data_IF_077421836501
#
_entry.id   IF_077421836501
#
_cell.length_a   1.000
_cell.length_b   1.000
_cell.length_c   1.000
_cell.angle_alpha   90.00
_cell.angle_beta   90.00
_cell.angle_gamma   90.00
#
_symmetry.space_group_name_H-M   'P 1'
#
loop_
_entity.id
_entity.type
_entity.pdbx_description
1 polymer ?
#
# COMPACT_ATOMS: atom_id res chain seq x y z
N UNK A 1 -15.74 38.73 -13.00
CA UNK A 1 -16.69 38.20 -13.67
C UNK A 1 -15.87 36.31 -13.99
N UNK A 2 -17.19 35.18 -13.78
CA UNK A 2 -16.79 34.28 -14.42
C UNK A 2 -16.45 33.83 -15.16
N UNK A 3 -15.50 34.04 -16.12
CA UNK A 3 -15.04 33.80 -17.46
C UNK A 3 -15.19 31.94 -18.00
N UNK A 4 -14.51 31.05 -16.89
CA UNK A 4 -14.74 30.17 -16.79
C UNK A 4 -16.56 29.58 -17.39
N UNK A 5 -17.54 30.37 -17.25
CA UNK A 5 -18.89 29.92 -17.01
C UNK A 5 -19.21 30.40 -18.81
N UNK A 6 -18.57 30.60 -19.35
CA UNK A 6 -18.39 30.73 -21.06
C UNK A 6 -17.63 29.82 -21.66
N UNK A 7 -17.05 28.50 -20.89
CA UNK A 7 -16.90 27.39 -21.55
C UNK A 7 -18.18 26.78 -21.05
N UNK A 8 -18.06 25.40 -22.15
CA UNK A 8 -18.73 24.11 -22.28
C UNK A 8 -18.62 23.26 -21.26
N UNK A 9 -19.57 22.71 -20.71
CA UNK A 9 -19.28 21.60 -19.74
C UNK A 9 -18.61 20.35 -19.99
N UNK A 10 -18.65 19.87 -21.49
CA UNK A 10 -18.23 18.80 -21.95
C UNK A 10 -16.51 19.13 -21.95
N UNK A 11 -16.29 20.57 -22.63
CA UNK A 11 -15.07 21.06 -22.24
C UNK A 11 -14.53 21.12 -21.11
N UNK A 12 -14.65 21.42 -20.09
CA UNK A 12 -14.92 21.59 -18.97
C UNK A 12 -14.24 19.82 -18.48
N UNK A 13 -15.07 18.83 -18.46
CA UNK A 13 -15.03 17.64 -18.39
C UNK A 13 -13.92 17.03 -19.31
N UNK A 14 -13.91 17.49 -20.34
CA UNK A 14 -12.22 16.66 -20.92
C UNK A 14 -11.02 17.54 -20.61
N UNK A 15 -11.04 18.96 -20.15
CA UNK A 15 -9.85 19.45 -19.29
C UNK A 15 -9.95 18.78 -17.73
N UNK A 16 -10.82 18.31 -16.68
CA UNK A 16 -10.39 17.91 -15.61
C UNK A 16 -10.15 16.13 -15.53
N UNK A 17 -10.65 15.77 -16.86
CA UNK A 17 -10.19 14.26 -16.87
C UNK A 17 -8.46 14.01 -17.64
N UNK A 18 -8.07 14.91 -17.72
CA UNK A 18 -6.52 14.96 -18.08
C UNK A 18 -5.58 15.83 -16.53
N UNK A 19 -6.74 15.82 -15.40
CA UNK A 19 -6.20 16.70 -14.28
C UNK A 19 -6.01 15.33 -13.25
N UNK A 20 -5.88 15.45 -12.07
CA UNK A 20 -6.09 14.35 -10.67
C UNK A 20 -6.70 14.51 -10.19
N UNK A 21 -7.39 13.49 -9.37
CA UNK A 21 -8.75 13.80 -8.97
C UNK A 21 -8.53 15.07 -7.94
N UNK A 22 -7.50 14.76 -6.83
CA UNK A 22 -7.07 16.06 -6.14
C UNK A 22 -7.34 17.25 -6.74
N UNK A 23 -6.99 17.84 -8.14
CA UNK A 23 -6.92 18.54 -8.38
C UNK A 23 -8.50 18.90 -9.35
N UNK A 24 -9.43 18.09 -10.00
CA UNK A 24 -10.64 17.91 -9.97
C UNK A 24 -11.01 18.18 -9.38
N UNK A 25 -10.83 17.84 -7.42
CA UNK A 25 -11.52 18.00 -6.18
C UNK A 25 -11.55 19.30 -5.98
N UNK A 26 -10.47 20.60 -5.86
CA UNK A 26 -9.82 21.82 -6.10
C UNK A 26 -10.71 22.70 -7.03
N UNK A 27 -10.91 22.28 -8.25
CA UNK A 27 -11.46 23.13 -9.28
C UNK A 27 -12.53 23.48 -9.37
N UNK A 28 -13.16 21.93 -8.66
CA UNK A 28 -14.72 22.21 -8.26
C UNK A 28 -15.61 23.15 -7.51
N UNK A 29 -14.61 23.39 -6.95
CA UNK A 29 -15.10 24.57 -6.02
C UNK A 29 -14.90 26.11 -6.22
N UNK A 30 -13.86 25.91 -7.12
CA UNK A 30 -13.81 27.30 -7.87
C UNK A 30 -14.55 28.07 -8.34
N UNK A 31 -15.19 27.41 -9.60
CA UNK A 31 -16.54 27.90 -10.26
C UNK A 31 -17.63 26.80 -10.34
N UNK A 32 -18.90 27.35 -10.68
CA UNK A 32 -20.30 26.46 -11.08
C UNK A 32 -19.86 25.56 -12.27
N UNK A 33 -19.51 26.16 -13.35
CA UNK A 33 -19.25 25.29 -14.25
C UNK A 33 -18.09 23.76 -13.77
N UNK A 34 -17.22 24.28 -13.31
CA UNK A 34 -15.78 23.07 -13.09
C UNK A 34 -17.10 22.06 -12.04
N UNK A 35 -17.85 22.94 -10.59
CA UNK A 35 -18.48 22.35 -10.24
C UNK A 35 -19.46 21.04 -10.45
N UNK A 36 -20.27 21.42 -11.92
CA UNK A 36 -20.89 20.43 -12.44
C UNK A 36 -19.96 19.40 -13.62
N UNK A 37 -19.22 19.99 -14.48
CA UNK A 37 -18.16 19.13 -15.01
C UNK A 37 -17.56 18.25 -13.92
N UNK A 38 -17.29 18.14 -12.67
CA UNK A 38 -16.41 16.97 -11.88
C UNK A 38 -17.42 16.35 -10.95
N UNK A 39 -18.50 16.31 -11.01
CA UNK A 39 -19.60 15.18 -11.07
C UNK A 39 -19.94 14.39 -12.27
N UNK A 40 -19.06 14.70 -13.49
CA UNK A 40 -19.55 13.28 -14.66
C UNK A 40 -18.71 12.47 -14.62
N UNK A 41 -19.22 11.34 -14.98
CA UNK A 41 -18.70 10.13 -14.90
C UNK A 41 -17.56 9.46 -15.92
N UNK A 42 -17.42 10.45 -16.93
CA UNK A 42 -16.49 10.58 -17.83
C UNK A 42 -15.36 10.97 -17.25
N UNK A 43 -15.38 11.83 -16.34
CA UNK A 43 -13.66 12.33 -15.40
C UNK A 43 -13.39 10.99 -15.05
N UNK A 44 -14.89 10.76 -13.92
CA UNK A 44 -13.87 9.83 -12.69
C UNK A 44 -13.58 8.31 -13.09
N UNK A 45 -14.13 8.34 -14.87
CA UNK A 45 -13.91 6.91 -15.19
C UNK A 45 -12.01 6.87 -16.13
N UNK A 46 -11.71 8.03 -16.23
CA UNK A 46 -10.22 7.97 -16.50
C UNK A 46 -9.04 8.09 -15.41
N UNK A 47 -9.54 8.38 -14.31
CA UNK A 47 -8.92 8.04 -13.24
C UNK A 47 -8.83 6.78 -12.57
N UNK A 48 -9.90 5.63 -13.26
CA UNK A 48 -9.18 4.41 -12.84
C UNK A 48 -8.94 3.68 -13.64
N UNK A 49 -8.05 2.62 -12.65
CA UNK A 49 -7.16 2.49 -14.14
C UNK A 49 -7.82 1.71 -15.05
N UNK A 50 -6.51 1.22 -15.84
CA UNK A 50 -7.82 0.45 -17.05
C UNK A 50 -8.17 -0.89 -16.93
N UNK A 51 -7.78 -1.78 -16.10
CA UNK A 51 -8.44 -2.80 -15.73
C UNK A 51 -9.42 -3.10 -14.89
N UNK A 52 -9.78 -1.71 -14.28
CA UNK A 52 -10.54 -1.89 -13.18
C UNK A 52 -11.97 -2.03 -13.29
N UNK A 53 -12.71 -2.89 -14.44
CA UNK A 53 -13.50 -3.69 -14.78
C UNK A 53 -13.24 -4.88 -14.33
N UNK A 54 -12.19 -5.80 -14.20
CA UNK A 54 -11.68 -6.97 -13.77
C UNK A 54 -11.56 -7.04 -12.53
N UNK A 55 -11.21 -5.53 -12.11
CA UNK A 55 -10.87 -5.16 -10.23
C UNK A 55 -12.20 -5.41 -9.83
N UNK A 56 -13.45 -4.53 -10.63
CA UNK A 56 -15.02 -4.26 -9.55
C UNK A 56 -15.58 -5.66 -10.02
N UNK A 57 -15.24 -6.79 -10.58
CA UNK A 57 -15.59 -8.37 -11.59
C UNK A 57 -15.90 -9.18 -9.82
N UNK A 58 -14.84 -8.99 -8.36
CA UNK A 58 -14.47 -9.33 -7.90
C UNK A 58 -15.08 -8.95 -6.55
N UNK A 59 -16.15 -7.73 -6.86
CA UNK A 59 -16.85 -7.39 -5.38
C UNK A 59 -18.12 -6.84 -5.76
N UNK A 60 -19.14 -7.85 -5.39
CA UNK A 60 -20.87 -7.15 -5.89
C UNK A 60 -21.11 -5.92 -5.13
N UNK A 61 -20.61 -5.35 -4.16
CA UNK A 61 -20.61 -4.07 -3.56
C UNK A 61 -20.57 -2.88 -4.64
N UNK A 62 -19.42 -3.04 -5.13
CA UNK A 62 -18.57 -2.04 -6.35
C UNK A 62 -19.85 -1.76 -7.43
N UNK A 63 -20.30 -3.10 -7.71
CA UNK A 63 -20.69 -3.14 -8.92
C UNK A 63 -22.05 -2.21 -8.95
N UNK A 64 -22.70 -2.17 -7.81
CA UNK A 64 -24.07 -1.50 -7.28
C UNK A 64 -23.75 0.30 -7.04
N UNK A 65 -22.39 0.55 -7.15
CA UNK A 65 -21.96 1.91 -6.95
C UNK A 65 -22.98 2.96 -8.43
N UNK A 66 -23.56 3.91 -7.87
CA UNK A 66 -24.89 4.57 -8.79
C UNK A 66 -24.00 5.81 -9.51
N UNK A 67 -22.67 6.21 -9.26
CA UNK A 67 -21.80 7.07 -10.25
C UNK A 67 -20.61 6.53 -10.19
N UNK A 68 -19.58 6.67 -11.11
CA UNK A 68 -17.88 6.59 -11.25
C UNK A 68 -17.17 7.30 -9.93
N UNK A 69 -18.02 8.59 -9.80
CA UNK A 69 -16.95 9.08 -8.84
C UNK A 69 -17.14 8.46 -7.32
N UNK A 70 -18.50 7.65 -7.42
CA UNK A 70 -18.88 6.95 -5.72
C UNK A 70 -17.77 5.76 -5.95
N UNK A 71 -18.24 5.02 -6.97
CA UNK A 71 -16.92 4.02 -7.29
C UNK A 71 -15.33 4.28 -6.81
N UNK A 72 -15.11 5.36 -7.89
CA UNK A 72 -13.24 5.75 -6.74
C UNK A 72 -13.26 6.14 -5.89
N UNK A 73 -14.34 6.83 -4.64
CA UNK A 73 -14.13 6.73 -3.66
C UNK A 73 -14.27 5.64 -2.49
N UNK A 74 -15.34 5.00 -2.91
CA UNK A 74 -15.63 3.54 -2.58
C UNK A 74 -14.25 2.40 -2.48
N UNK A 75 -13.37 2.90 -3.78
CA UNK A 75 -12.14 1.75 -4.06
C UNK A 75 -11.07 2.59 -3.56
N UNK A 76 -11.02 3.87 -3.15
CA UNK A 76 -10.20 4.90 -2.04
C UNK A 76 -10.12 4.21 -0.44
N UNK A 77 -11.33 4.29 -0.20
CA UNK A 77 -12.31 3.92 1.27
C UNK A 77 -11.81 2.71 2.05
N UNK A 78 -12.31 1.72 0.85
CA UNK A 78 -12.61 0.54 1.52
C UNK A 78 -11.87 -0.29 0.56
N UNK A 79 -10.47 -1.01 1.03
CA UNK A 79 -9.57 -1.89 0.33
C UNK A 79 -10.55 -3.32 0.14
N UNK A 80 -10.46 -4.07 -0.92
CA UNK A 80 -11.37 -5.09 -1.43
C UNK A 80 -9.84 -6.18 -1.26
N UNK A 81 -10.60 -7.08 -0.80
CA UNK A 81 -9.16 -8.50 -0.78
C UNK A 81 -9.84 -9.02 -2.25
N UNK A 82 -8.01 -9.74 -3.03
CA UNK A 82 -7.87 -10.23 -4.35
C UNK A 82 -7.19 -11.20 -3.82
N UNK A 83 -6.62 -11.96 -4.53
CA UNK A 83 -5.70 -13.55 -4.93
C UNK A 83 -6.62 -14.18 -3.38
N UNK A 84 -7.61 -14.22 -3.84
CA UNK A 84 -8.56 -15.51 -2.43
C UNK A 84 -7.96 -14.80 -1.01
N UNK A 85 -7.93 -13.57 -0.81
CA UNK A 85 -7.77 -13.13 0.02
C UNK A 85 -6.46 -12.59 0.67
N UNK A 86 -5.52 -13.31 -0.13
CA UNK A 86 -4.02 -12.92 0.28
C UNK A 86 -3.18 -11.39 -0.48
N UNK A 87 -4.35 -10.75 -1.00
CA UNK A 87 -3.81 -9.49 -1.57
C UNK A 87 -5.21 -8.41 -1.02
N UNK A 88 -4.39 -7.29 -0.67
CA UNK A 88 -6.28 -6.08 -0.36
C UNK A 88 -5.11 -5.26 -1.96
N UNK A 89 -6.36 -4.86 -2.05
CA UNK A 89 -6.49 -3.50 -3.39
C UNK A 89 -7.53 -1.91 -3.01
N UNK A 90 -6.68 -1.21 -3.38
CA UNK A 90 -7.47 0.22 -2.96
C UNK A 90 -6.89 1.06 -3.96
N UNK A 91 -7.14 2.34 -3.91
CA UNK A 91 -6.74 3.42 -4.96
C UNK A 91 -6.10 4.50 -3.73
N UNK A 92 -4.80 5.16 -4.23
CA UNK A 92 -4.38 6.55 -3.70
C UNK A 92 -5.41 7.05 -4.29
N UNK A 93 -5.86 8.09 -3.18
CA UNK A 93 -7.27 9.09 -3.03
C UNK A 93 -6.74 10.77 -3.67
N UNK A 94 -5.47 10.74 -4.01
CA UNK A 94 -5.36 12.23 -4.89
C UNK A 94 -4.58 11.57 -6.24
N UNK A 95 -4.12 10.42 -6.41
CA UNK A 95 -3.26 10.60 -7.72
C UNK A 95 -4.29 9.31 -8.36
N UNK A 96 -5.57 8.76 -7.52
CA UNK A 96 -5.94 7.58 -8.59
C UNK A 96 -5.14 5.95 -8.84
N UNK A 97 -3.83 6.58 -8.41
CA UNK A 97 -2.39 5.12 -8.44
C UNK A 97 -2.79 4.03 -7.66
N UNK A 98 -2.15 2.56 -7.85
CA UNK A 98 -3.06 1.29 -7.50
C UNK A 98 -2.18 1.75 -6.15
N UNK A 99 -2.54 1.07 -5.18
CA UNK A 99 -2.39 0.31 -3.99
C UNK A 99 -2.46 -0.75 -3.92
N UNK A 100 -1.66 -1.53 -3.38
CA UNK A 100 -1.45 -3.22 -3.00
C UNK A 100 -1.07 -3.16 -1.22
N UNK A 101 -1.80 -3.69 -0.74
CA UNK A 101 -0.85 -5.14 0.85
C UNK A 101 -0.98 -6.32 0.04
N UNK A 102 0.01 -7.19 0.49
CA UNK A 102 0.12 -8.12 0.39
C UNK A 102 -0.03 -8.84 1.60
N UNK A 103 -0.81 -9.77 2.11
CA UNK A 103 -1.39 -10.43 3.57
C UNK A 103 0.13 -11.16 3.98
N UNK A 104 0.40 -11.08 5.30
CA UNK A 104 1.45 -12.01 6.23
C UNK A 104 0.97 -13.26 5.55
N UNK A 105 -0.02 -14.00 5.07
CA UNK A 105 0.20 -15.69 4.83
C UNK A 105 1.05 -15.35 3.30
N UNK A 106 1.03 -14.42 2.53
CA UNK A 106 1.99 -14.22 1.35
C UNK A 106 3.51 -14.26 1.32
N UNK A 107 3.61 -13.61 2.75
CA UNK A 107 4.99 -13.24 2.88
C UNK A 107 5.67 -14.67 2.86
N UNK A 108 6.74 -14.10 2.40
CA UNK A 108 8.04 -15.45 2.50
C UNK A 108 8.55 -15.37 3.87
N UNK A 109 8.10 -15.74 5.15
CA UNK A 109 8.59 -15.62 6.52
C UNK A 109 9.55 -16.58 7.30
N UNK A 110 10.48 -16.98 8.18
CA UNK A 110 11.43 -17.63 8.22
C UNK A 110 10.48 -18.60 9.54
N UNK A 111 10.99 -19.82 9.25
CA UNK A 111 10.08 -20.97 10.23
C UNK A 111 8.24 -20.68 10.53
N UNK A 112 7.78 -20.19 9.48
CA UNK A 112 6.55 -19.83 9.58
C UNK A 112 5.83 -20.66 10.13
N UNK A 113 5.74 -21.82 9.43
CA UNK A 113 5.34 -23.48 9.82
C UNK A 113 5.43 -24.09 10.85
N UNK A 114 6.53 -23.02 11.90
CA UNK A 114 6.53 -23.72 12.97
C UNK A 114 5.82 -23.05 14.02
N UNK A 115 4.81 -23.92 14.24
CA UNK A 115 4.28 -23.16 15.62
C UNK A 115 4.55 -22.97 16.99
N UNK A 116 6.32 -23.36 17.43
CA UNK A 116 7.14 -22.50 18.40
C UNK A 116 7.06 -21.31 18.48
N UNK A 117 7.14 -20.89 17.15
CA UNK A 117 8.14 -19.44 16.36
C UNK A 117 6.92 -18.64 16.05
N UNK A 118 5.84 -19.18 15.44
CA UNK A 118 4.71 -18.55 14.61
C UNK A 118 3.59 -18.81 15.32
N UNK A 119 2.29 -18.15 15.27
CA UNK A 119 1.24 -18.34 15.66
C UNK A 119 0.16 -17.51 14.60
N UNK A 120 -0.58 -17.51 13.63
CA UNK A 120 -1.53 -17.25 12.82
C UNK A 120 -3.16 -17.01 13.52
N UNK A 121 -3.85 -16.03 13.87
CA UNK A 121 -4.57 -15.77 14.32
C UNK A 121 -5.33 -14.40 13.47
N UNK A 122 -6.86 -14.85 13.59
CA UNK A 122 -7.55 -13.82 13.28
C UNK A 122 -7.50 -12.55 13.79
N UNK A 123 -7.12 -11.35 13.47
CA UNK A 123 -7.04 -9.67 14.59
C UNK A 123 -8.24 -8.95 14.30
N UNK A 124 -9.04 -8.14 15.08
CA UNK A 124 -10.37 -7.95 14.30
C UNK A 124 -9.94 -6.15 13.70
N UNK A 125 -8.92 -5.73 14.09
CA UNK A 125 -8.49 -4.84 12.98
C UNK A 125 -7.65 -5.30 11.83
N UNK A 126 -7.59 -6.30 11.31
CA UNK A 126 -7.05 -6.64 10.30
C UNK A 126 -8.13 -6.79 9.14
N UNK A 127 -7.91 -6.47 7.76
CA UNK A 127 -8.11 -6.38 6.54
C UNK A 127 -8.20 -8.12 5.96
N UNK A 128 -7.04 -8.52 6.75
CA UNK A 128 -7.06 -10.11 6.25
C UNK A 128 -7.20 -11.02 7.10
N UNK A 129 -8.06 -12.26 6.81
CA UNK A 129 -8.33 -13.18 7.86
C UNK A 129 -7.58 -13.72 9.06
N UNK A 130 -6.37 -14.00 8.85
CA UNK A 130 -4.69 -14.06 9.66
C UNK A 130 -3.93 -13.35 9.86
N UNK A 131 -3.31 -12.71 10.54
CA UNK A 131 -1.39 -12.35 11.11
C UNK A 131 -1.18 -13.24 11.33
N UNK A 132 0.20 -12.29 11.06
CA UNK A 132 1.60 -13.56 11.83
C UNK A 132 1.95 -13.02 12.95
N UNK A 133 1.82 -13.80 14.54
CA UNK A 133 2.07 -13.49 15.50
C UNK A 133 3.47 -14.06 15.72
N UNK A 134 4.60 -13.45 16.03
CA UNK A 134 5.65 -13.80 16.30
C UNK A 134 5.88 -14.20 17.79
N UNK A 135 6.00 -15.05 18.63
CA UNK A 135 6.38 -15.99 19.54
C UNK A 135 7.51 -15.69 20.20
N UNK A 136 8.59 -16.51 19.34
CA UNK A 136 10.05 -16.43 19.44
C UNK A 136 10.71 -16.46 18.50
N UNK A 137 12.14 -15.76 18.13
CA UNK A 137 12.88 -16.23 17.38
C UNK A 137 13.95 -15.53 17.50
N UNK A 138 15.12 -16.07 17.33
CA UNK A 138 16.66 -15.47 16.87
C UNK A 138 17.30 -14.53 15.65
N UNK A 139 16.36 -15.18 14.87
CA UNK A 139 16.90 -14.63 13.31
C UNK A 139 15.26 -14.34 12.46
N UNK A 140 15.11 -13.46 12.28
CA UNK A 140 14.20 -12.70 11.45
C UNK A 140 14.60 -11.95 10.16
N UNK A 141 13.95 -12.84 9.18
CA UNK A 141 13.75 -12.68 7.59
C UNK A 141 12.28 -12.82 7.03
N UNK A 142 11.55 -11.40 6.56
CA UNK A 142 10.39 -11.77 6.07
C UNK A 142 10.63 -11.05 4.88
N UNK A 143 10.28 -11.68 3.62
CA UNK A 143 9.88 -11.02 2.31
C UNK A 143 8.64 -10.96 1.74
N UNK A 144 8.39 -9.87 1.17
CA UNK A 144 6.98 -9.69 0.47
C UNK A 144 7.48 -9.58 -1.64
N UNK A 145 6.84 -10.59 -1.80
CA UNK A 145 7.09 -10.17 -3.17
C UNK A 145 5.67 -10.03 -3.97
N UNK A 146 5.79 -8.48 -5.27
CA UNK A 146 4.83 -8.48 -5.99
C UNK A 146 5.04 -8.00 -7.31
N UNK A 147 4.40 -8.82 -8.69
CA UNK A 147 4.62 -8.01 -10.06
C UNK A 147 4.51 -6.93 -10.37
N UNK A 148 5.35 -6.40 -10.71
CA UNK A 148 5.31 -4.54 -11.35
C UNK A 148 3.96 -4.45 -12.03
N UNK A 149 3.62 -5.58 -12.91
CA UNK A 149 2.49 -5.04 -13.75
C UNK A 149 1.18 -5.09 -12.88
N UNK A 150 1.41 -5.56 -11.81
CA UNK A 150 -0.05 -4.72 -11.04
C UNK A 150 0.02 -3.35 -10.16
N UNK A 151 1.46 -2.81 -10.54
CA UNK A 151 1.74 -1.45 -9.95
C UNK A 151 1.50 -0.92 -10.75
N UNK A 152 1.04 0.65 -10.88
CA UNK A 152 0.50 1.52 -11.30
C UNK A 152 2.53 1.97 -11.84
N UNK A 153 2.39 2.28 -13.66
CA UNK A 153 3.37 2.48 -14.60
C UNK A 153 3.61 4.22 -14.19
N UNK A 154 4.89 4.37 -14.66
CA UNK A 154 5.76 5.70 -14.01
C UNK A 154 5.29 6.33 -12.67
N UNK A 155 5.32 5.80 -11.81
CA UNK A 155 4.83 5.58 -10.25
C UNK A 155 5.71 5.78 -9.04
N UNK A 156 6.25 6.70 -8.49
CA UNK A 156 7.19 6.30 -7.22
C UNK A 156 6.37 5.80 -6.07
N UNK A 157 6.54 4.32 -5.58
CA UNK A 157 6.08 3.61 -4.70
C UNK A 157 7.01 3.88 -3.39
N UNK A 158 6.20 4.10 -2.51
CA UNK A 158 6.94 3.88 -0.61
C UNK A 158 6.73 2.72 -0.25
N UNK A 159 7.45 1.62 -0.08
CA UNK A 159 6.90 0.34 0.67
C UNK A 159 6.67 0.39 2.32
N UNK A 160 6.05 -0.30 2.96
CA UNK A 160 5.65 -0.08 3.82
C UNK A 160 5.65 -1.48 4.73
N UNK A 161 5.95 -2.00 6.26
CA UNK A 161 6.00 -3.34 6.53
C UNK A 161 4.44 -2.33 7.89
N UNK A 162 3.71 -3.24 7.51
CA UNK A 162 2.49 -2.74 8.52
C UNK A 162 2.29 -4.42 9.55
N UNK A 163 2.11 -3.70 11.29
CA UNK A 163 2.53 -4.45 11.94
C UNK A 163 1.95 -3.70 13.33
N UNK A 164 1.44 -4.88 14.51
CA UNK A 164 1.28 -3.98 16.24
C UNK A 164 2.26 -4.90 16.91
N UNK A 165 2.28 -3.96 17.74
CA UNK A 165 3.39 -5.09 18.95
C UNK A 165 2.50 -5.12 20.09
N UNK A 166 2.66 -6.32 20.47
CA UNK A 166 2.01 -6.45 21.89
C UNK A 166 2.55 -6.08 23.42
N UNK A 167 1.85 -5.96 23.62
CA UNK A 167 2.50 -5.51 25.46
C UNK A 167 3.34 -6.60 25.86
N UNK A 168 4.67 -6.17 26.53
CA UNK A 168 5.71 -6.93 26.62
C UNK A 168 6.45 -7.46 25.34
N UNK A 169 6.06 -7.17 24.37
CA UNK A 169 7.03 -7.31 23.14
C UNK A 169 8.43 -6.91 23.41
N UNK A 170 9.59 -7.83 22.73
CA UNK A 170 11.47 -7.53 23.20
C UNK A 170 11.77 -8.10 21.80
N UNK A 171 12.87 -7.73 22.28
CA UNK A 171 14.58 -7.85 21.00
C UNK A 171 14.50 -7.30 19.76
N UNK A 172 13.19 -6.68 19.57
CA UNK A 172 13.58 -6.08 17.92
C UNK A 172 12.79 -4.63 18.26
N UNK A 173 14.36 -3.92 18.58
CA UNK A 173 14.84 -2.65 18.59
C UNK A 173 14.85 -2.16 17.38
N UNK A 174 15.13 -2.95 16.55
CA UNK A 174 15.54 -2.19 15.21
C UNK A 174 15.46 -3.59 14.14
N UNK A 175 15.77 -3.03 12.83
CA UNK A 175 15.74 -4.01 11.83
C UNK A 175 16.47 -3.23 10.31
N UNK A 176 17.11 -4.00 9.72
CA UNK A 176 17.33 -3.74 8.30
C UNK A 176 16.30 -4.16 6.97
N UNK A 177 16.32 -3.15 6.61
CA UNK A 177 14.96 -2.94 5.24
C UNK A 177 15.71 -2.75 3.75
N UNK A 178 15.40 -3.37 2.51
CA UNK A 178 15.44 -3.04 1.17
C UNK A 178 14.33 -3.20 0.51
N UNK A 179 14.16 -2.30 -0.78
CA UNK A 179 13.12 -2.40 -1.58
C UNK A 179 14.10 -2.85 -3.03
N UNK A 180 13.76 -3.72 -3.79
CA UNK A 180 14.64 -4.29 -4.59
C UNK A 180 14.15 -4.76 -6.13
N UNK A 181 14.17 -4.44 -7.14
CA UNK A 181 13.58 -5.35 -8.64
C UNK A 181 14.62 -6.51 -8.78
N UNK A 182 13.62 -7.65 -8.60
CA UNK A 182 14.48 -9.03 -8.32
C UNK A 182 15.42 -9.41 -9.91
N UNK A 183 15.09 -8.97 -10.90
CA UNK A 183 15.39 -9.03 -12.42
C UNK A 183 16.61 -8.21 -12.43
N UNK A 184 16.74 -6.99 -11.05
CA UNK A 184 18.24 -5.59 -11.84
C UNK A 184 18.96 -5.75 -10.82
N UNK A 185 18.79 -6.57 -9.51
CA UNK A 185 19.73 -6.11 -8.82
C UNK A 185 19.59 -7.52 -7.72
N UNK A 186 20.89 -7.99 -7.05
CA UNK A 186 20.90 -9.72 -6.37
C UNK A 186 20.94 -9.51 -5.32
N UNK A 187 20.68 -9.80 -4.10
CA UNK A 187 20.25 -10.12 -2.70
C UNK A 187 21.57 -9.37 -1.86
N UNK A 188 22.70 -9.68 -2.25
CA UNK A 188 23.74 -9.39 -1.97
C UNK A 188 24.27 -7.79 -2.12
N UNK A 189 23.83 -7.26 -3.31
CA UNK A 189 24.14 -6.37 -3.81
C UNK A 189 22.78 -4.97 -2.56
N UNK A 190 22.09 -5.31 -2.87
CA UNK A 190 20.58 -4.79 -2.12
C UNK A 190 20.70 -4.78 -0.15
N UNK A 191 21.82 -6.27 -0.18
CA UNK A 191 21.72 -6.15 1.43
C UNK A 191 22.61 -4.85 1.88
N UNK A 192 24.02 -4.54 0.99
CA UNK A 192 24.87 -3.73 1.47
C UNK A 192 24.27 -2.72 1.39
N UNK A 193 23.24 -2.15 0.98
CA UNK A 193 22.51 -0.64 0.89
C UNK A 193 21.59 -0.63 1.87
N UNK A 194 21.16 -2.04 2.41
CA UNK A 194 20.23 -1.64 3.34
C UNK A 194 19.84 -0.79 4.38
N UNK A 195 18.60 -0.60 4.44
CA UNK A 195 18.58 0.79 5.69
C UNK A 195 17.90 0.22 7.10
N UNK A 196 18.70 0.80 7.88
CA UNK A 196 18.27 0.70 9.69
C UNK A 196 17.56 1.45 10.10
N UNK A 197 15.93 0.59 10.29
CA UNK A 197 14.89 1.37 10.64
C UNK A 197 14.54 0.63 11.83
N UNK A 198 13.80 1.65 12.71
CA UNK A 198 13.53 1.29 14.06
C UNK A 198 12.41 1.20 14.47
N UNK A 199 11.95 0.40 14.90
CA UNK A 199 10.48 -0.89 15.33
C UNK A 199 9.80 -0.37 16.69
N UNK A 200 10.54 0.48 17.53
CA UNK A 200 9.98 0.79 18.89
C UNK A 200 9.95 2.30 18.77
N UNK A 201 8.32 2.79 19.09
CA UNK A 201 8.09 3.88 19.40
C UNK A 201 9.12 4.85 20.14
N UNK A 202 10.46 5.82 19.55
CA UNK A 202 11.26 6.49 20.33
C UNK A 202 10.52 8.15 19.79
N UNK A 203 10.04 9.00 20.75
CA UNK A 203 9.37 10.22 20.19
C UNK A 203 10.59 11.16 20.00
N UNK A 204 10.52 11.87 18.65
CA UNK A 204 11.75 12.88 18.46
C UNK A 204 12.06 12.54 16.72
N UNK A 205 12.60 13.78 16.02
CA UNK A 205 12.22 13.73 14.95
C UNK A 205 13.43 12.67 14.11
N UNK A 206 12.76 11.90 13.35
CA UNK A 206 13.67 10.90 12.43
C UNK A 206 12.88 10.26 11.67
N UNK A 207 13.60 10.25 10.43
CA UNK A 207 13.32 9.85 9.01
C UNK A 207 12.83 8.04 9.11
N UNK A 208 13.32 7.39 9.35
CA UNK A 208 13.37 6.18 9.63
C UNK A 208 12.46 4.87 10.92
N UNK A 209 11.95 5.95 11.40
CA UNK A 209 10.87 5.45 12.27
C UNK A 209 9.64 4.68 12.08
N UNK A 210 9.30 3.57 13.02
CA UNK A 210 7.83 3.34 12.73
C UNK A 210 6.88 4.42 13.43
N UNK A 211 5.35 4.58 12.79
CA UNK A 211 4.52 5.52 12.89
C UNK A 211 3.36 5.23 13.28
N UNK A 212 1.76 5.56 13.97
CA UNK A 212 1.22 4.92 14.15
C UNK A 212 0.21 5.41 13.12
N UNK A 213 -0.85 4.60 12.44
CA UNK A 213 -1.75 5.14 11.27
C UNK A 213 -3.16 5.23 11.95
N UNK A 214 -3.79 5.38 11.05
CA UNK A 214 -5.29 6.08 11.64
C UNK A 214 -6.31 5.01 12.02
N UNK A 215 -5.74 3.36 11.48
CA UNK A 215 -6.41 1.95 11.80
C UNK A 215 -5.74 1.30 12.73
N UNK A 216 -5.01 2.23 13.94
CA UNK A 216 -4.08 1.80 15.10
C UNK A 216 -3.24 0.91 14.28
N UNK A 217 -2.62 0.33 13.62
CA UNK A 217 -1.88 -0.30 13.19
C UNK A 217 -0.87 0.86 13.04
N UNK A 218 0.87 0.05 13.25
CA UNK A 218 1.71 0.59 12.70
C UNK A 218 2.57 0.46 11.72
N UNK A 219 3.34 1.43 10.93
CA UNK A 219 4.07 1.44 9.35
C UNK A 219 4.99 1.51 9.72
N UNK A 220 6.30 1.48 9.01
CA UNK A 220 7.32 1.29 9.28
C UNK A 220 8.16 1.49 7.22
N UNK A 221 8.60 2.56 7.02
CA UNK A 221 9.05 2.63 5.76
C UNK A 221 10.22 1.35 5.39
N UNK A 222 9.90 0.66 4.44
CA UNK A 222 10.89 -0.36 3.97
C UNK A 222 12.20 0.26 3.18
N UNK A 223 11.46 1.03 2.41
CA UNK A 223 12.29 2.06 0.82
C UNK A 223 11.34 2.38 -0.34
N UNK A 224 11.70 2.91 -1.21
CA UNK A 224 10.93 3.66 -2.37
C UNK A 224 11.38 3.09 -3.45
N UNK A 225 10.81 3.07 -4.46
CA UNK A 225 11.30 2.34 -5.90
C UNK A 225 10.52 3.20 -6.89
N UNK A 226 11.05 2.97 -8.11
CA UNK A 226 9.98 3.80 -9.05
C UNK A 226 10.00 2.98 -10.46
N UNK A 227 8.45 2.57 -10.27
CA UNK A 227 8.05 1.57 -11.40
C UNK A 227 8.02 2.45 -12.63
N UNK A 228 8.36 2.30 -14.24
CA UNK A 228 8.48 3.31 -14.85
C UNK A 228 8.03 2.45 -16.16
N UNK A 229 7.84 0.86 -16.49
CA UNK A 229 6.91 0.66 -17.78
C UNK A 229 6.39 -0.77 -17.48
N UNK A 230 6.56 -1.02 -16.24
CA UNK A 230 5.77 -2.24 -15.68
C UNK A 230 6.17 -3.40 -16.30
N UNK A 231 7.57 -3.43 -16.73
CA UNK A 231 8.24 -4.94 -17.43
C UNK A 231 7.60 -6.06 -16.48
N UNK A 232 7.77 -7.23 -17.07
CA UNK A 232 7.45 -8.33 -16.99
C UNK A 232 8.69 -8.67 -15.78
N UNK A 233 8.47 -8.82 -14.06
CA UNK A 233 9.66 -8.70 -13.44
C UNK A 233 8.34 -8.94 -11.91
N UNK A 234 9.77 -8.72 -11.16
CA UNK A 234 8.82 -8.58 -9.63
C UNK A 234 9.92 -7.51 -8.35
N UNK A 235 9.19 -6.88 -7.48
CA UNK A 235 9.68 -6.17 -6.37
C UNK A 235 9.84 -6.99 -5.31
N UNK A 236 10.91 -6.99 -4.63
CA UNK A 236 10.86 -7.51 -3.52
C UNK A 236 11.19 -6.93 -2.82
N UNK A 237 10.46 -6.73 -1.21
CA UNK A 237 10.81 -5.71 -0.17
C UNK A 237 10.85 -7.12 0.95
N UNK A 238 12.10 -6.73 1.85
CA UNK A 238 12.35 -7.27 2.63
C UNK A 238 12.55 -6.70 4.34
N UNK A 239 12.49 -7.50 5.33
CA UNK A 239 13.07 -7.16 6.51
C UNK A 239 13.64 -8.01 7.19
N UNK A 240 14.80 -7.55 7.90
CA UNK A 240 15.80 -8.42 8.28
C UNK A 240 16.27 -8.41 9.43
N UNK A 241 16.29 -9.03 10.73
CA UNK A 241 17.15 -9.03 11.98
C UNK A 241 17.71 -10.33 12.15
N UNK A 242 19.09 -10.18 11.58
CA UNK A 242 19.48 -11.64 11.51
C UNK A 242 20.90 -11.44 11.76
N UNK A 243 21.92 -10.83 12.38
CA UNK A 243 23.18 -10.44 13.25
C UNK A 243 23.35 -10.32 14.54
N UNK A 244 22.41 -9.68 15.72
CA UNK A 244 22.68 -9.75 16.64
C UNK A 244 22.13 -10.90 17.49
N UNK A 245 21.47 -12.08 17.23
CA UNK A 245 20.57 -12.96 17.24
C UNK A 245 20.20 -12.94 18.76
N UNK A 246 19.74 -12.33 19.06
CA UNK A 246 18.95 -11.94 20.38
C UNK A 246 17.56 -12.33 20.25
N UNK A 247 17.07 -12.75 21.23
CA UNK A 247 15.69 -13.57 21.40
C UNK A 247 14.38 -12.18 21.11
N UNK A 248 13.64 -12.60 19.86
CA UNK A 248 12.58 -11.56 19.86
C UNK A 248 11.60 -12.41 19.75
N UNK A 249 10.32 -11.33 20.08
CA UNK A 249 8.98 -11.67 20.01
C UNK A 249 7.82 -10.70 20.22
N UNK A 250 6.57 -11.17 20.19
CA UNK A 250 5.54 -10.13 20.46
C UNK A 250 5.44 -9.08 19.00
N UNK A 251 5.38 -9.31 17.92
CA UNK A 251 5.25 -8.68 16.81
C UNK A 251 4.02 -9.35 15.99
N UNK A 252 3.30 -8.33 15.97
CA UNK A 252 2.23 -8.82 14.94
C UNK A 252 2.03 -8.34 13.45
N UNK A 253 2.08 -9.13 12.41
CA UNK A 253 2.42 -9.03 11.31
C UNK A 253 1.04 -9.08 9.93
N UNK A 254 0.62 -7.96 9.71
CA UNK A 254 -0.78 -7.54 8.96
C UNK A 254 -0.40 -8.12 7.28
N UNK A 255 1.43 -7.15 6.70
CA UNK A 255 1.57 -7.31 5.83
C UNK A 255 2.52 -6.02 5.22
N UNK A 256 2.72 -6.39 3.88
CA UNK A 256 3.53 -5.24 3.32
C UNK A 256 2.73 -4.46 2.44
N UNK A 257 2.47 -3.54 2.50
CA UNK A 257 1.91 -2.60 1.91
C UNK A 257 2.94 -1.20 0.58
N UNK A 258 2.45 -1.26 -1.27
CA UNK A 258 2.71 -0.35 -1.59
C UNK A 258 2.14 0.79 -2.00
N UNK A 259 2.51 2.12 -1.57
CA UNK A 259 1.52 3.15 -1.68
C UNK A 259 2.30 4.33 -2.37
N UNK A 260 1.97 4.70 -3.38
CA UNK A 260 2.16 5.82 -4.49
C UNK A 260 2.62 7.42 -3.30
N UNK A 261 3.24 7.64 -3.80
CA UNK A 261 3.88 8.77 -3.02
C UNK A 261 3.30 9.75 -3.61
#
# INVERSE_FOLDING_TARGET
MDYFGLIPEDCLSEILSFTSPEDTARLSTSSRGFNSAAESDVVWEKFLPSDYQNIISKSKSLLASPSMKQLYFSLCDSPILTDGGKMSFSLDKKTGKKCFMISARELAISWSDTPHYWAWSSHPDSRFSEVANLRFVCWLDMRGKIETRLLSKRTNYVVYLVFKLKSGHYGLETANTFVRFVDRESDNEAEERASVVSISRQEGPGENRSKRRDDEWMEIEMGKIFNDAGEDGDVEARLMEVRRLSAKGGFIVQGIEFRPE
#
